data_IF_809793955848
#
_entry.id   IF_809793955848
#
_cell.length_a   1.000
_cell.length_b   1.000
_cell.length_c   1.000
_cell.angle_alpha   90.00
_cell.angle_beta   90.00
_cell.angle_gamma   90.00
#
_symmetry.space_group_name_H-M   'P 1'
#
loop_
_entity.id
_entity.type
_entity.pdbx_description
1 polymer ?
#
# COMPACT_ATOMS: atom_id res chain seq x y z
N UNK A 1 24.49 26.06 16.81
CA UNK A 1 23.82 26.48 15.82
C UNK A 1 23.93 24.83 15.76
N UNK A 2 22.77 24.02 16.02
CA UNK A 2 22.55 22.65 16.31
C UNK A 2 21.80 21.88 14.78
N UNK A 3 22.61 21.26 14.09
CA UNK A 3 22.46 20.48 13.22
C UNK A 3 21.28 19.60 12.85
N UNK A 4 19.86 20.03 13.06
CA UNK A 4 18.97 19.23 13.05
C UNK A 4 18.92 18.13 11.69
N UNK A 5 19.55 16.95 12.33
CA UNK A 5 20.07 16.18 10.97
C UNK A 5 18.18 15.34 10.96
N UNK A 6 16.93 16.00 10.85
CA UNK A 6 15.71 15.33 10.43
C UNK A 6 15.95 14.24 9.72
N UNK A 7 15.92 13.09 10.04
CA UNK A 7 15.87 11.84 9.08
C UNK A 7 14.56 11.91 7.82
N UNK A 8 15.02 11.90 6.98
CA UNK A 8 13.95 11.56 5.87
C UNK A 8 12.75 10.46 5.99
N UNK A 9 12.79 9.94 6.82
CA UNK A 9 12.07 8.52 7.60
C UNK A 9 10.62 9.25 8.07
N UNK A 10 10.91 10.43 8.63
CA UNK A 10 9.55 11.57 9.24
C UNK A 10 8.38 11.55 8.33
N UNK A 11 9.15 12.21 6.94
CA UNK A 11 8.43 12.96 5.78
C UNK A 11 7.49 11.87 5.95
N UNK A 12 7.86 10.60 5.33
CA UNK A 12 6.68 9.74 5.06
C UNK A 12 5.73 9.24 5.79
N UNK A 13 6.13 9.17 7.11
CA UNK A 13 5.10 9.09 8.33
C UNK A 13 4.04 10.19 7.92
N UNK A 14 4.41 11.36 7.87
CA UNK A 14 2.91 12.28 8.17
C UNK A 14 2.06 12.10 6.70
N UNK A 15 2.58 11.41 5.59
CA UNK A 15 1.50 11.73 4.32
C UNK A 15 0.42 10.27 4.87
N UNK A 16 0.85 9.60 5.38
CA UNK A 16 0.22 8.13 5.90
C UNK A 16 -1.24 8.42 7.09
N UNK A 17 -0.70 9.46 8.24
CA UNK A 17 -1.51 9.55 9.35
C UNK A 17 -2.74 10.30 8.83
N UNK A 18 -2.49 11.16 8.10
CA UNK A 18 -4.12 11.88 7.35
C UNK A 18 -4.72 11.45 6.52
N UNK A 19 -4.41 9.89 6.04
CA UNK A 19 -5.11 9.21 5.06
C UNK A 19 -5.68 8.20 5.90
N UNK A 20 -5.63 8.21 7.18
CA UNK A 20 -6.34 6.68 8.57
C UNK A 20 -7.20 7.70 9.74
N UNK A 21 -7.85 9.05 9.53
CA UNK A 21 -8.93 9.97 9.98
C UNK A 21 -9.77 10.48 8.57
N UNK A 22 -10.74 9.57 8.80
CA UNK A 22 -11.92 10.12 7.93
C UNK A 22 -12.85 9.18 7.33
N UNK A 23 -13.84 9.02 7.75
CA UNK A 23 -14.80 8.20 7.40
C UNK A 23 -15.62 7.85 6.27
N UNK A 24 -16.46 7.25 6.11
CA UNK A 24 -16.93 6.73 4.62
C UNK A 24 -17.57 7.71 3.52
N UNK A 25 -16.60 8.38 3.23
CA UNK A 25 -16.59 9.04 1.60
C UNK A 25 -15.19 8.95 1.03
N UNK A 26 -15.46 7.89 0.21
CA UNK A 26 -14.32 7.88 -1.38
C UNK A 26 -12.66 8.20 -0.91
N UNK A 27 -12.39 6.75 -0.58
CA UNK A 27 -10.97 7.24 -0.94
C UNK A 27 -10.65 6.65 -2.21
N UNK A 28 -10.36 8.02 -3.42
CA UNK A 28 -10.07 7.91 -4.15
C UNK A 28 -8.54 7.26 -4.42
N UNK A 29 -8.01 5.97 -4.30
CA UNK A 29 -7.15 5.54 -4.77
C UNK A 29 -6.21 5.93 -5.77
N UNK A 30 -5.28 7.42 -5.42
CA UNK A 30 -4.29 7.65 -6.89
C UNK A 30 -3.29 6.90 -7.22
N UNK A 31 -3.15 6.81 -8.46
CA UNK A 31 -1.43 6.26 -8.70
C UNK A 31 -0.52 6.38 -7.73
N UNK A 32 -0.36 7.78 -7.40
CA UNK A 32 0.96 8.14 -6.28
C UNK A 32 0.36 7.34 -5.12
N UNK A 33 -1.31 7.07 -4.67
CA UNK A 33 -1.48 6.50 -3.39
C UNK A 33 -0.78 4.72 -3.51
N UNK A 34 -0.76 4.46 -4.82
CA UNK A 34 -0.26 3.10 -5.30
C UNK A 34 1.18 2.96 -5.24
N UNK A 35 1.80 3.56 -6.05
CA UNK A 35 3.50 3.82 -5.62
C UNK A 35 3.97 4.21 -4.38
N UNK A 36 3.45 4.58 -3.57
CA UNK A 36 3.71 4.72 -2.34
C UNK A 36 3.65 3.60 -1.18
N UNK A 37 2.16 2.86 -1.71
CA UNK A 37 2.57 1.49 -1.49
C UNK A 37 3.60 0.29 -1.39
N UNK A 38 4.11 0.92 -3.01
CA UNK A 38 4.67 -0.40 -3.36
C UNK A 38 6.43 -0.16 -2.73
N UNK A 39 6.76 1.31 -2.80
CA UNK A 39 7.80 2.12 -1.79
C UNK A 39 7.51 1.37 -0.18
N UNK A 40 6.56 1.73 0.10
CA UNK A 40 6.55 1.14 1.72
C UNK A 40 6.65 -0.87 1.53
N UNK A 41 6.46 -1.24 0.85
CA UNK A 41 6.72 -2.26 1.11
C UNK A 41 8.27 -2.82 0.74
N UNK A 42 9.05 -1.74 0.03
CA UNK A 42 10.32 -2.44 -0.57
C UNK A 42 10.92 -2.09 1.27
N UNK A 43 10.17 -0.73 1.51
CA UNK A 43 11.25 -0.29 2.82
C UNK A 43 10.52 -1.02 3.99
N UNK A 44 9.48 -1.52 4.06
CA UNK A 44 9.33 -2.56 5.12
C UNK A 44 10.58 -4.46 4.99
N UNK A 45 10.02 -4.44 3.51
CA UNK A 45 11.29 -5.74 3.60
C UNK A 45 12.71 -5.32 4.19
N UNK A 46 12.88 -4.61 3.47
CA UNK A 46 14.55 -3.75 4.24
C UNK A 46 14.61 -4.18 5.77
N UNK A 47 13.86 -3.58 6.55
CA UNK A 47 13.33 -3.28 7.85
C UNK A 47 13.17 -5.00 8.56
N UNK A 48 12.74 -5.80 8.07
CA UNK A 48 12.44 -7.00 7.82
C UNK A 48 13.85 -7.96 7.95
N UNK A 49 14.63 -7.69 6.62
CA UNK A 49 16.00 -8.48 6.63
C UNK A 49 17.06 -7.71 7.53
N UNK A 50 17.07 -6.47 7.70
CA UNK A 50 17.71 -5.85 8.93
C UNK A 50 17.55 -6.51 10.03
N UNK A 51 16.10 -6.76 10.90
CA UNK A 51 15.87 -7.53 12.15
C UNK A 51 16.47 -8.73 12.17
N UNK A 52 16.51 -9.52 10.89
CA UNK A 52 16.65 -10.64 11.18
C UNK A 52 18.35 -11.21 11.34
N UNK A 53 19.15 -9.79 10.22
CA UNK A 53 20.43 -9.81 10.48
C UNK A 53 21.06 -9.82 11.66
N UNK A 54 20.48 -8.45 12.66
CA UNK A 54 20.60 -8.69 13.65
C UNK A 54 19.90 -9.40 14.92
N UNK A 55 19.59 -10.33 14.68
CA UNK A 55 19.33 -11.43 15.56
C UNK A 55 17.72 -10.53 16.50
N UNK A 56 17.25 -9.47 16.03
CA UNK A 56 16.25 -9.30 16.95
C UNK A 56 14.86 -10.26 16.50
N UNK A 57 14.49 -10.22 15.43
CA UNK A 57 13.37 -11.39 14.82
C UNK A 57 14.19 -12.72 15.06
N UNK A 58 13.23 -13.67 15.10
CA UNK A 58 13.48 -15.07 14.78
C UNK A 58 13.24 -15.72 13.44
N UNK A 59 13.41 -16.55 12.96
CA UNK A 59 12.98 -17.09 11.49
C UNK A 59 11.81 -17.18 11.55
N UNK A 60 11.35 -17.67 12.32
CA UNK A 60 9.43 -17.62 12.05
C UNK A 60 8.86 -16.55 11.85
N UNK A 61 9.35 -15.56 12.42
CA UNK A 61 8.61 -14.21 12.45
C UNK A 61 9.10 -14.19 10.73
N UNK A 62 10.19 -13.74 10.53
CA UNK A 62 10.42 -13.64 8.97
C UNK A 62 9.70 -14.45 8.11
N UNK A 63 9.66 -15.45 8.04
CA UNK A 63 8.98 -16.16 7.60
C UNK A 63 7.72 -16.08 6.92
N UNK A 64 6.93 -15.54 8.19
CA UNK A 64 5.63 -15.23 8.26
C UNK A 64 5.47 -13.96 7.18
N UNK A 65 6.27 -12.96 7.36
CA UNK A 65 6.63 -12.04 6.76
C UNK A 65 6.68 -12.17 5.19
N UNK A 66 7.83 -12.79 4.86
CA UNK A 66 7.77 -13.68 3.62
C UNK A 66 7.03 -14.48 2.82
N UNK A 67 6.09 -14.76 3.59
CA UNK A 67 4.99 -15.35 2.60
C UNK A 67 4.06 -14.42 2.24
N UNK A 68 3.43 -13.91 3.24
CA UNK A 68 2.61 -12.78 2.81
C UNK A 68 3.04 -11.38 1.59
N UNK A 69 4.24 -11.20 1.66
CA UNK A 69 5.12 -10.86 0.56
C UNK A 69 5.15 -11.06 -0.35
N UNK A 70 5.37 -12.48 -1.20
CA UNK A 70 4.88 -13.07 -1.53
C UNK A 70 3.77 -13.27 -2.39
N UNK A 71 3.20 -13.34 -1.50
CA UNK A 71 1.16 -13.08 -1.73
C UNK A 71 1.35 -11.46 -2.32
N UNK A 72 1.66 -10.23 -2.08
CA UNK A 72 1.83 -9.01 -1.83
C UNK A 72 2.86 -9.05 -3.41
N UNK A 73 3.82 -9.46 -3.50
CA UNK A 73 4.32 -9.19 -4.96
C UNK A 73 3.27 -9.91 -6.21
N UNK A 74 3.17 -11.38 -5.70
CA UNK A 74 2.29 -11.65 -7.14
C UNK A 74 0.93 -10.61 -7.16
N UNK A 75 0.03 -10.21 -6.42
CA UNK A 75 -1.40 -9.85 -6.46
C UNK A 75 -1.54 -8.81 -6.64
N UNK A 76 -0.81 -7.87 -5.83
CA UNK A 76 -0.82 -6.66 -5.78
C UNK A 76 -0.69 -5.77 -7.57
N UNK A 77 0.48 -5.91 -8.47
CA UNK A 77 0.63 -5.79 -9.54
C UNK A 77 -0.68 -5.87 -10.03
N UNK A 78 -1.82 -7.29 -10.09
CA UNK A 78 -3.02 -7.41 -10.72
C UNK A 78 -3.87 -6.64 -10.37
N UNK A 79 -3.40 -6.33 -8.85
CA UNK A 79 -5.04 -5.74 -8.05
C UNK A 79 -4.73 -3.87 -8.65
N UNK A 80 -3.84 -3.57 -9.09
CA UNK A 80 -3.41 -2.11 -9.94
C UNK A 80 -4.00 -1.93 -11.12
N UNK A 81 -3.38 -3.35 -12.17
CA UNK A 81 -4.16 -3.36 -13.38
C UNK A 81 -5.46 -3.04 -13.28
N UNK A 82 -5.87 -4.24 -13.00
CA UNK A 82 -7.68 -4.11 -12.28
C UNK A 82 -8.34 -2.78 -12.28
N UNK A 83 -7.60 -2.26 -11.09
CA UNK A 83 -8.30 -0.60 -10.99
C UNK A 83 -7.49 0.38 -11.95
N UNK A 84 -6.72 0.32 -13.07
CA UNK A 84 -5.93 0.87 -14.19
C UNK A 84 -7.77 0.96 -15.02
N UNK A 85 -7.55 -0.43 -15.37
CA UNK A 85 -8.91 -0.79 -16.05
C UNK A 85 -10.24 0.17 -15.93
N UNK A 86 -10.78 -0.51 -14.79
CA UNK A 86 -11.61 0.52 -14.55
C UNK A 86 -11.80 1.92 -14.06
N UNK A 87 -10.35 2.27 -13.73
CA UNK A 87 -10.60 4.12 -14.04
C UNK A 87 -10.56 4.51 -14.75
N UNK A 88 -9.96 3.64 -16.20
CA UNK A 88 -9.92 3.96 -17.54
C UNK A 88 -11.34 3.71 -18.36
N UNK A 89 -12.25 2.81 -17.74
CA UNK A 89 -13.42 2.87 -18.33
C UNK A 89 -14.46 3.75 -17.57
N UNK A 90 -14.25 4.05 -16.14
CA UNK A 90 -15.04 5.65 -15.62
C UNK A 90 -14.74 6.61 -16.53
N UNK A 91 -13.56 6.94 -16.64
CA UNK A 91 -13.30 8.04 -17.13
C UNK A 91 -14.17 8.30 -18.68
N UNK A 92 -14.48 6.99 -19.58
CA UNK A 92 -14.52 6.55 -20.89
C UNK A 92 -16.17 7.11 -20.45
N UNK A 93 -16.43 6.26 -19.64
CA UNK A 93 -18.10 6.56 -19.31
C UNK A 93 -18.58 7.99 -19.07
N UNK A 94 -17.24 8.81 -18.92
CA UNK A 94 -18.01 10.45 -18.04
C UNK A 94 -17.64 10.88 -19.27
N UNK A 95 -16.98 10.83 -20.50
CA UNK A 95 -16.33 11.44 -22.01
C UNK A 95 -17.90 10.91 -22.76
N UNK A 96 -18.32 9.93 -22.74
CA UNK A 96 -19.10 9.54 -23.59
C UNK A 96 -20.43 8.84 -22.91
N UNK A 97 -21.42 9.65 -22.13
CA UNK A 97 -22.48 9.43 -21.02
C UNK A 97 -23.43 8.44 -21.92
N UNK A 98 -23.22 9.01 -23.74
CA UNK A 98 -24.80 8.11 -24.27
C UNK A 98 -24.42 6.55 -24.69
N UNK A 99 -23.25 5.61 -24.11
CA UNK A 99 -22.44 4.46 -24.42
C UNK A 99 -22.79 4.29 -22.92
N UNK A 100 -23.18 3.06 -22.76
CA UNK A 100 -23.32 2.05 -21.37
C UNK A 100 -22.09 1.02 -21.29
N UNK A 101 -20.95 1.48 -21.10
CA UNK A 101 -19.83 1.00 -21.19
C UNK A 101 -19.56 -0.28 -19.73
N UNK A 102 -20.67 -0.02 -18.92
CA UNK A 102 -20.36 -1.24 -17.38
C UNK A 102 -19.17 -1.28 -17.14
N UNK A 103 -18.59 -0.38 -16.16
CA UNK A 103 -17.82 -0.50 -15.64
C UNK A 103 -17.23 -1.22 -14.36
N UNK A 104 -18.22 -1.99 -14.09
CA UNK A 104 -18.20 -3.07 -12.80
C UNK A 104 -16.60 -3.10 -12.43
N UNK A 105 -16.84 -3.51 -11.20
CA UNK A 105 -15.56 -4.27 -10.23
C UNK A 105 -14.84 -3.26 -9.67
N UNK A 106 -15.07 -2.12 -9.42
CA UNK A 106 -14.07 -0.94 -8.45
C UNK A 106 -14.67 -1.40 -6.84
N UNK A 107 -15.32 -1.78 -6.42
CA UNK A 107 -15.57 -1.58 -5.46
C UNK A 107 -14.66 -2.99 -4.87
N UNK A 108 -14.63 -4.16 -5.68
CA UNK A 108 -13.82 -5.32 -5.21
C UNK A 108 -12.59 -5.57 -5.81
N UNK A 109 -12.06 -4.38 -6.27
CA UNK A 109 -10.83 -3.88 -6.39
C UNK A 109 -10.24 -3.39 -5.51
N UNK A 110 -10.80 -2.21 -5.56
CA UNK A 110 -10.05 -0.93 -4.26
C UNK A 110 -10.56 -1.90 -2.69
N UNK A 111 -11.13 -3.15 -2.40
CA UNK A 111 -10.88 -3.92 -1.42
C UNK A 111 -9.86 -4.57 -1.24
N UNK A 112 -9.60 -5.56 -2.19
CA UNK A 112 -8.18 -6.15 -2.19
C UNK A 112 -7.18 -4.93 -2.33
N UNK A 113 -6.84 -4.23 -2.89
CA UNK A 113 -5.64 -3.26 -2.63
C UNK A 113 -5.92 -2.59 -1.06
N UNK A 114 -6.77 -2.22 -0.22
CA UNK A 114 -6.93 -2.00 0.80
C UNK A 114 -6.46 -2.97 2.04
N UNK A 115 -6.76 -4.01 1.66
CA UNK A 115 -6.62 -4.97 2.59
C UNK A 115 -4.59 -5.29 2.33
N UNK A 116 -4.31 -5.00 1.03
CA UNK A 116 -2.49 -5.20 1.45
C UNK A 116 -2.40 -3.86 2.02
N UNK A 117 -2.65 -2.39 1.96
CA UNK A 117 -2.27 -1.49 2.29
C UNK A 117 -2.28 -2.04 4.08
N UNK A 118 -3.61 -2.50 4.26
CA UNK A 118 -3.44 -2.74 5.98
C UNK A 118 -2.44 -3.31 6.77
N UNK A 119 -2.81 -4.60 6.04
CA UNK A 119 -1.82 -5.55 6.54
C UNK A 119 -0.23 -5.26 6.68
N UNK A 120 0.46 -4.60 5.47
CA UNK A 120 1.49 -3.97 4.89
C UNK A 120 1.60 -2.80 6.32
N UNK A 121 1.26 -2.12 6.42
CA UNK A 121 0.81 -1.33 7.59
C UNK A 121 1.39 -2.14 8.98
N UNK A 122 0.04 -2.90 9.50
CA UNK A 122 0.46 -3.81 10.96
C UNK A 122 1.85 -4.27 10.32
N UNK A 123 2.71 -4.81 9.07
CA UNK A 123 3.78 -5.77 9.52
C UNK A 123 4.85 -4.43 9.61
N UNK A 124 4.67 -3.09 9.30
CA UNK A 124 5.52 -2.08 9.42
C UNK A 124 5.43 -1.58 10.98
N UNK A 125 4.40 -1.52 11.52
CA UNK A 125 3.86 -1.03 13.09
C UNK A 125 4.54 -2.65 13.26
N UNK A 126 4.23 -3.46 13.61
CA UNK A 126 4.86 -4.48 14.08
C UNK A 126 6.59 -4.17 14.14
N UNK A 127 7.19 -3.98 13.45
CA UNK A 127 8.85 -4.24 13.32
C UNK A 127 9.12 -2.67 14.01
N UNK A 128 8.76 -1.39 13.77
CA UNK A 128 8.91 -0.49 14.74
C UNK A 128 8.87 -0.60 16.19
N UNK A 129 8.17 -1.83 16.96
CA UNK A 129 8.17 -2.08 17.75
C UNK A 129 9.62 -2.96 18.59
N UNK A 130 10.09 -3.28 17.52
CA UNK A 130 11.46 -4.28 17.69
C UNK A 130 12.72 -3.54 17.95
#
# INVERSE_FOLDING_TARGET
MKRWKLPLAIVAVIAFALSACGGPKGFVITGKTLEALEGQFVATTSLYNTLLDDGVIDRAEYDAYKEWGLKFQEEYPKAVDAYAIVADCTIRQVKTPEVDLRCGGAEEVTKVILAFKNQLFAYWVAAQKK
#
